data_IF_071002821125
#
_entry.id   IF_071002821125
#
_cell.length_a   1.000
_cell.length_b   1.000
_cell.length_c   1.000
_cell.angle_alpha   90.00
_cell.angle_beta   90.00
_cell.angle_gamma   90.00
#
_symmetry.space_group_name_H-M   'P 1'
#
loop_
_entity.id
_entity.type
_entity.pdbx_description
1 polymer ?
#
# COMPACT_ATOMS: atom_id res chain seq x y z
N UNK A 1 -25.82 1.52 -0.61
CA UNK A 1 -24.62 1.02 -1.48
C UNK A 1 -24.19 -0.18 -1.62
N UNK A 2 -24.61 -0.78 -2.71
CA UNK A 2 -25.18 -1.77 -3.27
C UNK A 2 -23.54 -2.29 -4.28
N UNK A 3 -22.45 -2.75 -3.81
CA UNK A 3 -21.43 -3.48 -4.81
C UNK A 3 -21.38 -4.12 -4.79
N UNK A 4 -21.44 -4.98 -5.86
CA UNK A 4 -21.75 -6.65 -5.95
C UNK A 4 -19.89 -7.11 -5.78
N UNK A 5 -19.32 -7.77 -5.01
CA UNK A 5 -17.44 -7.99 -4.95
C UNK A 5 -17.02 -7.96 -3.51
N UNK A 6 -16.64 -8.52 -3.30
CA UNK A 6 -15.49 -8.32 -2.12
C UNK A 6 -14.21 -7.80 -2.21
N UNK A 7 -13.48 -7.23 -1.45
CA UNK A 7 -11.98 -6.25 -1.83
C UNK A 7 -10.92 -7.38 -2.11
N UNK A 8 -10.64 -8.53 -1.53
CA UNK A 8 -10.24 -9.93 -1.83
C UNK A 8 -10.44 -10.97 -3.13
N UNK A 9 -12.27 -10.43 -3.48
CA UNK A 9 -12.59 -10.87 -4.97
C UNK A 9 -13.48 -10.43 -5.69
N UNK A 10 -13.05 -9.21 -6.47
CA UNK A 10 -13.54 -8.46 -7.24
C UNK A 10 -13.99 -9.13 -8.31
N UNK A 11 -15.77 -9.06 -8.63
CA UNK A 11 -16.28 -9.20 -9.51
C UNK A 11 -15.55 -8.62 -10.99
N UNK A 12 -14.88 -9.80 -11.72
CA UNK A 12 -14.86 -9.71 -12.96
C UNK A 12 -15.59 -8.72 -14.18
N UNK A 13 -15.84 -7.50 -14.45
CA UNK A 13 -16.88 -6.93 -14.93
C UNK A 13 -16.40 -7.01 -16.79
N UNK A 14 -16.38 -8.07 -17.20
CA UNK A 14 -15.65 -8.05 -18.96
C UNK A 14 -16.44 -6.97 -19.65
N UNK A 15 -15.35 -6.70 -20.40
CA UNK A 15 -15.69 -5.36 -21.46
C UNK A 15 -17.05 -6.46 -22.64
N UNK A 16 -17.75 -5.61 -22.65
CA UNK A 16 -19.64 -5.81 -22.98
C UNK A 16 -19.23 -5.66 -24.09
N UNK A 17 -19.06 -6.30 -25.34
CA UNK A 17 -19.35 -5.43 -26.67
C UNK A 17 -20.50 -4.93 -26.62
N UNK A 18 -19.74 -3.63 -27.03
CA UNK A 18 -20.78 -2.60 -27.62
C UNK A 18 -21.26 -2.84 -28.70
N UNK A 19 -22.72 -2.54 -28.88
CA UNK A 19 -23.36 -2.40 -30.06
C UNK A 19 -22.40 -1.50 -31.51
N UNK A 20 -22.20 -1.76 -32.17
CA UNK A 20 -22.03 -0.85 -33.48
C UNK A 20 -22.40 0.36 -33.26
N UNK A 21 -21.89 1.34 -32.96
CA UNK A 21 -22.53 2.52 -32.85
C UNK A 21 -22.46 3.29 -34.47
N UNK A 22 -24.38 3.69 -34.44
CA UNK A 22 -24.05 4.45 -35.84
C UNK A 22 -23.41 5.90 -35.59
N UNK A 23 -22.09 6.59 -36.96
CA UNK A 23 -21.86 7.58 -36.61
C UNK A 23 -22.75 8.46 -36.77
N UNK A 24 -22.54 9.75 -35.76
CA UNK A 24 -23.51 10.86 -35.96
C UNK A 24 -23.32 11.43 -36.90
N UNK A 25 -24.42 11.67 -37.47
CA UNK A 25 -24.34 12.48 -39.08
C UNK A 25 -24.12 13.89 -39.20
N UNK A 26 -22.66 14.22 -38.27
CA UNK A 26 -22.71 15.69 -38.56
C UNK A 26 -21.69 15.75 -39.10
N UNK A 27 -20.70 14.17 -39.71
CA UNK A 27 -19.93 14.74 -39.90
C UNK A 27 -19.66 14.85 -41.89
N UNK A 28 -19.07 15.72 -42.47
CA UNK A 28 -19.43 15.87 -44.24
C UNK A 28 -18.76 14.40 -44.73
N UNK A 29 -19.04 13.48 -45.72
CA UNK A 29 -18.90 12.14 -46.28
C UNK A 29 -17.89 12.85 -47.54
N UNK A 30 -16.79 12.58 -47.16
CA UNK A 30 -15.59 13.27 -47.73
C UNK A 30 -14.08 13.56 -47.34
N UNK A 31 -13.55 12.72 -46.80
CA UNK A 31 -12.68 13.14 -46.62
C UNK A 31 -11.69 11.27 -46.22
N UNK A 32 -10.94 10.84 -47.08
CA UNK A 32 -10.36 9.71 -46.47
C UNK A 32 -8.98 10.24 -45.57
N UNK A 33 -9.62 9.78 -44.22
CA UNK A 33 -8.45 10.31 -43.45
C UNK A 33 -7.02 8.84 -43.91
N UNK A 34 -6.21 9.32 -44.44
CA UNK A 34 -4.99 8.65 -44.75
C UNK A 34 -4.85 7.99 -43.36
N UNK A 35 -3.78 6.94 -43.72
CA UNK A 35 -3.33 6.07 -42.83
C UNK A 35 -3.00 6.52 -41.50
N UNK A 36 -3.68 6.37 -40.55
CA UNK A 36 -2.95 6.99 -39.11
C UNK A 36 -2.07 6.21 -38.64
N UNK A 37 -0.46 7.01 -38.91
CA UNK A 37 0.50 6.52 -38.80
C UNK A 37 0.64 6.28 -37.63
N UNK A 38 0.45 5.43 -36.25
CA UNK A 38 0.30 5.35 -35.02
C UNK A 38 2.24 5.94 -34.45
N UNK A 39 2.93 6.62 -35.07
CA UNK A 39 4.28 6.55 -34.74
C UNK A 39 4.22 7.94 -33.80
N UNK A 40 3.44 8.59 -33.59
CA UNK A 40 3.21 9.52 -32.76
C UNK A 40 2.49 9.73 -31.53
N UNK A 41 1.57 8.57 -31.96
CA UNK A 41 0.53 7.64 -30.27
C UNK A 41 1.26 7.71 -29.16
N UNK A 42 2.87 7.59 -28.98
CA UNK A 42 3.77 7.25 -27.94
C UNK A 42 4.31 8.59 -27.48
N UNK A 43 4.02 8.99 -28.46
CA UNK A 43 5.22 10.82 -28.18
C UNK A 43 4.03 11.56 -27.12
N UNK A 44 2.76 11.04 -26.95
CA UNK A 44 1.35 11.63 -26.28
C UNK A 44 2.00 10.92 -24.41
N UNK A 45 2.62 10.00 -24.18
CA UNK A 45 2.82 9.23 -23.17
C UNK A 45 4.21 9.98 -22.38
N UNK A 46 4.31 11.65 -23.00
CA UNK A 46 4.93 12.51 -22.53
C UNK A 46 4.10 13.13 -20.88
N UNK A 47 3.89 12.47 -20.87
CA UNK A 47 3.09 12.77 -19.37
C UNK A 47 4.11 11.71 -18.38
N UNK A 48 5.45 11.68 -18.94
CA UNK A 48 6.43 11.29 -17.80
C UNK A 48 7.05 12.54 -17.99
N UNK A 49 6.16 14.07 -17.45
CA UNK A 49 7.57 14.66 -16.57
C UNK A 49 7.67 14.93 -16.06
N UNK A 50 9.41 14.76 -16.19
CA UNK A 50 10.46 14.74 -14.62
C UNK A 50 10.06 15.52 -13.67
N UNK A 51 10.12 16.91 -14.59
CA UNK A 51 9.92 17.98 -13.55
C UNK A 51 8.60 18.79 -13.04
N UNK A 52 7.30 18.37 -13.42
CA UNK A 52 5.79 19.14 -13.45
C UNK A 52 4.83 18.06 -12.50
N UNK A 53 4.97 17.25 -11.18
CA UNK A 53 3.99 17.32 -10.55
C UNK A 53 4.85 17.16 -8.78
N UNK A 54 5.63 18.32 -8.87
CA UNK A 54 6.89 18.35 -7.92
C UNK A 54 6.00 18.47 -6.28
N UNK A 55 4.45 19.66 -6.47
CA UNK A 55 4.15 19.69 -4.95
C UNK A 55 3.37 18.45 -4.50
N UNK A 56 2.60 17.50 -4.96
CA UNK A 56 1.69 16.71 -4.49
C UNK A 56 2.50 15.41 -4.31
N UNK A 57 3.54 15.10 -5.22
CA UNK A 57 4.39 13.97 -5.26
C UNK A 57 5.67 14.63 -3.88
N UNK A 58 6.11 15.51 -3.21
CA UNK A 58 6.82 16.10 -2.33
C UNK A 58 6.04 15.46 -1.04
N UNK A 59 4.70 16.27 -0.78
CA UNK A 59 3.74 16.14 0.21
C UNK A 59 3.43 14.49 0.48
N UNK A 60 3.02 13.89 -0.62
CA UNK A 60 2.78 12.46 -0.45
C UNK A 60 4.02 11.50 0.01
N UNK A 61 5.14 11.90 -0.21
CA UNK A 61 6.59 11.58 0.24
C UNK A 61 6.46 12.09 2.05
N UNK A 62 6.42 13.01 1.76
CA UNK A 62 6.26 13.59 3.13
C UNK A 62 5.26 12.59 4.14
N UNK A 63 4.18 12.77 3.90
CA UNK A 63 3.11 11.68 4.58
C UNK A 63 3.29 10.99 4.89
N UNK A 64 3.78 9.63 3.72
CA UNK A 64 4.04 8.34 4.14
C UNK A 64 5.43 8.60 4.63
N UNK A 65 5.97 9.42 4.57
CA UNK A 65 7.98 9.25 5.74
C UNK A 65 7.23 9.39 7.40
N UNK A 66 6.34 10.43 7.47
CA UNK A 66 5.64 10.72 8.80
C UNK A 66 4.78 9.34 9.21
N UNK A 67 4.00 8.61 8.43
CA UNK A 67 3.41 7.86 8.66
C UNK A 67 4.03 5.97 9.15
N UNK A 68 5.51 6.31 8.34
CA UNK A 68 6.50 4.98 8.70
C UNK A 68 6.70 5.37 9.76
N UNK A 69 7.36 6.91 10.19
CA UNK A 69 7.82 7.46 11.42
C UNK A 69 7.00 6.68 12.86
N UNK A 70 5.69 6.67 12.59
CA UNK A 70 4.39 6.88 13.63
C UNK A 70 4.90 5.42 13.87
N UNK A 71 4.33 4.23 12.64
CA UNK A 71 4.61 2.74 12.88
C UNK A 71 6.00 2.56 13.65
N UNK A 72 7.29 3.09 13.30
CA UNK A 72 8.24 2.41 13.75
C UNK A 72 8.36 3.00 15.32
N UNK A 73 7.97 4.68 16.02
CA UNK A 73 8.03 4.20 17.37
C UNK A 73 6.62 3.26 17.65
N UNK A 74 5.98 3.11 17.15
CA UNK A 74 4.42 2.19 18.09
C UNK A 74 5.28 0.86 18.20
N UNK A 75 6.21 0.20 17.22
CA UNK A 75 7.38 -1.25 17.17
C UNK A 75 8.45 -1.09 18.33
N UNK A 76 8.99 0.52 18.44
CA UNK A 76 9.71 0.19 19.62
C UNK A 76 9.09 0.18 20.79
N UNK A 77 7.85 0.93 20.63
CA UNK A 77 7.28 1.02 22.18
C UNK A 77 7.23 -0.41 22.56
N UNK A 78 6.11 -1.51 21.85
CA UNK A 78 5.81 -2.88 22.14
C UNK A 78 7.21 -3.81 22.34
N UNK A 79 8.59 -3.42 21.77
CA UNK A 79 9.83 -3.89 22.16
C UNK A 79 10.14 -3.43 23.59
N UNK A 80 10.43 -2.51 24.11
CA UNK A 80 10.38 -2.51 24.92
C UNK A 80 9.65 -2.70 26.19
N UNK A 81 8.08 -3.03 25.78
CA UNK A 81 7.14 -3.23 26.68
C UNK A 81 7.58 -5.24 26.74
N UNK A 82 7.81 -6.01 25.95
CA UNK A 82 8.62 -6.74 25.85
C UNK A 82 9.24 -7.67 26.69
N UNK A 83 10.59 -6.69 26.50
CA UNK A 83 11.52 -6.98 27.44
C UNK A 83 11.74 -6.48 28.31
N UNK A 84 10.98 -5.24 28.99
CA UNK A 84 10.75 -5.50 30.45
C UNK A 84 9.97 -6.47 31.24
N UNK A 85 8.75 -7.45 30.66
CA UNK A 85 7.93 -8.46 30.91
C UNK A 85 9.08 -9.32 31.16
N UNK A 86 9.90 -10.01 29.74
CA UNK A 86 10.88 -10.95 30.31
C UNK A 86 11.89 -10.53 31.63
N UNK A 87 12.35 -9.64 31.64
CA UNK A 87 13.23 -9.28 32.56
C UNK A 87 12.66 -9.97 34.04
N UNK A 88 11.08 -9.00 34.51
CA UNK A 88 10.54 -9.44 35.10
C UNK A 88 10.61 -10.85 35.79
N UNK A 89 10.11 -11.65 34.46
CA UNK A 89 10.26 -12.67 34.50
C UNK A 89 11.56 -13.79 34.48
N UNK A 90 12.51 -13.03 34.38
CA UNK A 90 13.85 -13.81 34.66
C UNK A 90 14.42 -13.77 36.60
N UNK A 91 13.66 -12.21 36.69
CA UNK A 91 14.10 -11.89 37.77
C UNK A 91 13.35 -13.07 39.11
N UNK A 92 11.85 -13.05 38.69
CA UNK A 92 10.93 -13.40 39.62
C UNK A 92 11.43 -14.98 39.57
N UNK A 93 12.15 -15.70 38.14
CA UNK A 93 12.97 -17.13 38.07
C UNK A 93 14.17 -17.40 38.69
N UNK A 94 15.06 -16.57 38.94
CA UNK A 94 16.17 -16.47 39.92
C UNK A 94 15.74 -16.60 41.41
N UNK A 95 14.76 -15.52 41.54
CA UNK A 95 14.53 -15.75 43.00
C UNK A 95 14.18 -16.95 42.92
N UNK A 96 13.19 -17.37 42.72
CA UNK A 96 12.58 -18.75 42.97
C UNK A 96 13.53 -20.18 43.12
N UNK A 97 14.63 -19.61 42.11
CA UNK A 97 15.67 -20.49 41.97
C UNK A 97 16.85 -20.84 43.53
N UNK A 98 17.12 -19.40 43.70
CA UNK A 98 17.96 -19.15 44.82
C UNK A 98 17.06 -19.49 46.04
N UNK A 99 15.74 -19.77 46.22
CA UNK A 99 14.65 -19.97 47.52
C UNK A 99 15.03 -21.55 47.57
N UNK A 100 14.96 -22.16 45.78
CA UNK A 100 14.87 -23.63 45.93
C UNK A 100 16.69 -24.22 46.51
N UNK A 101 17.26 -23.58 45.81
CA UNK A 101 18.66 -23.87 46.48
C UNK A 101 19.08 -23.66 47.94
N UNK A 102 18.23 -22.40 48.78
CA UNK A 102 18.63 -22.43 49.82
C UNK A 102 17.85 -23.41 50.87
N UNK A 103 16.56 -23.90 50.47
CA UNK A 103 15.44 -24.70 51.08
C UNK A 103 16.15 -26.09 50.49
N UNK A 104 16.64 -26.52 49.90
CA UNK A 104 17.80 -27.62 49.50
C UNK A 104 19.12 -27.78 50.63
N UNK A 105 19.53 -26.38 50.66
CA UNK A 105 21.12 -26.38 51.57
C UNK A 105 20.77 -26.72 53.06
N UNK A 106 18.95 -26.45 53.40
CA UNK A 106 18.74 -26.28 54.41
C UNK A 106 17.99 -27.65 55.11
N UNK A 107 17.77 -28.64 54.46
CA UNK A 107 17.78 -29.95 54.46
C UNK A 107 18.53 -31.30 54.44
#
# INVERSE_FOLDING_TARGET
>A
MNITGTIDRPLTRDPQKQAPMKPSTSEPAGSATEDVTTTGANDSRQNRTREMQLIPEAMARAHMHDRLREVDAERHAVRLVTARRMQRRAERASRRARRALAMAVMH
#
